data_IF_383599463064
#
_entry.id   IF_383599463064
#
_cell.length_a   1.000
_cell.length_b   1.000
_cell.length_c   1.000
_cell.angle_alpha   90.00
_cell.angle_beta   90.00
_cell.angle_gamma   90.00
#
_symmetry.space_group_name_H-M   'P 1'
#
loop_
_entity.id
_entity.type
_entity.pdbx_description
1 polymer ?
#
# COMPACT_ATOMS: atom_id res chain seq x y z
N UNK A 1 -2.58 15.98 1.46
CA UNK A 1 -2.97 14.92 0.43
C UNK A 1 -2.99 13.08 1.17
N UNK A 2 -3.37 12.18 0.75
CA UNK A 2 -3.70 10.88 1.42
C UNK A 2 -2.04 10.66 1.60
N UNK A 3 -1.11 10.95 1.02
CA UNK A 3 0.45 10.71 0.92
C UNK A 3 0.67 11.58 2.39
N UNK A 4 0.49 12.55 3.18
CA UNK A 4 1.29 13.34 4.18
C UNK A 4 1.07 12.36 5.40
N UNK A 5 -0.84 12.53 5.11
CA UNK A 5 -1.53 11.14 6.46
C UNK A 5 -0.90 9.93 6.81
N UNK A 6 -0.74 9.40 5.64
CA UNK A 6 -0.07 7.53 5.87
C UNK A 6 -1.40 7.25 5.45
N UNK A 7 -2.41 6.86 5.09
CA UNK A 7 -3.96 6.64 4.64
C UNK A 7 -3.82 5.85 3.38
N UNK A 8 -4.17 4.78 3.45
CA UNK A 8 -4.63 4.18 2.14
C UNK A 8 -6.03 3.94 2.00
N UNK A 9 -6.52 4.15 0.88
CA UNK A 9 -7.79 4.26 0.36
C UNK A 9 -8.28 3.00 -0.36
N UNK A 10 -8.87 2.56 -0.13
CA UNK A 10 -9.83 1.14 -1.20
C UNK A 10 -10.84 1.75 -1.30
N UNK A 11 -11.47 2.10 -2.45
CA UNK A 11 -12.04 2.62 -2.83
C UNK A 11 -13.02 1.69 -4.09
N UNK A 12 -14.23 0.97 -3.25
CA UNK A 12 -15.38 0.06 -4.37
C UNK A 12 -16.07 1.48 -4.83
N UNK A 13 -15.70 1.37 -5.98
CA UNK A 13 -16.90 2.08 -7.57
C UNK A 13 -17.83 1.32 -8.15
N UNK A 14 -18.46 0.01 -7.58
CA UNK A 14 -19.51 -0.91 -8.12
C UNK A 14 -20.62 -0.09 -7.85
N UNK A 15 -20.91 0.96 -7.38
CA UNK A 15 -22.04 2.20 -7.58
C UNK A 15 -21.06 3.62 -7.05
N UNK A 16 -20.75 4.24 -8.51
CA UNK A 16 -20.52 5.45 -7.94
C UNK A 16 -21.03 6.64 -7.19
N UNK A 17 -22.40 6.28 -6.93
CA UNK A 17 -23.52 7.35 -6.15
C UNK A 17 -23.17 6.81 -5.01
N UNK A 18 -23.36 5.61 -4.74
CA UNK A 18 -22.95 5.28 -3.03
C UNK A 18 -21.66 5.18 -2.69
N UNK A 19 -20.24 5.46 -2.92
CA UNK A 19 -19.09 5.19 -2.59
C UNK A 19 -19.02 4.67 -1.48
N UNK A 20 -17.81 3.03 -1.41
CA UNK A 20 -17.99 2.35 -0.41
C UNK A 20 -16.53 2.82 -0.32
N UNK A 21 -16.05 3.54 1.23
CA UNK A 21 -14.58 3.66 0.76
C UNK A 21 -13.91 3.42 2.52
N UNK A 22 -13.05 2.19 2.53
CA UNK A 22 -12.40 1.71 3.65
C UNK A 22 -10.98 2.83 3.67
N UNK A 23 -10.79 3.52 4.84
CA UNK A 23 -9.70 3.99 5.37
C UNK A 23 -8.67 2.94 6.08
N UNK A 24 -7.28 3.04 5.63
CA UNK A 24 -6.50 2.15 6.26
C UNK A 24 -5.19 2.65 7.16
N UNK A 25 -4.84 3.15 8.31
CA UNK A 25 -3.85 3.67 8.61
C UNK A 25 -2.78 2.46 8.34
N UNK A 26 -1.57 2.96 7.33
CA UNK A 26 -0.41 2.61 7.41
C UNK A 26 0.92 3.52 8.20
N UNK A 27 1.52 4.16 7.09
CA UNK A 27 2.73 5.19 7.42
C UNK A 27 2.86 6.18 6.58
N UNK A 28 3.24 7.44 7.15
CA UNK A 28 3.24 8.90 6.77
C UNK A 28 4.14 8.38 5.56
N UNK A 29 4.37 9.28 4.28
CA UNK A 29 5.00 9.32 3.19
C UNK A 29 5.12 8.42 2.52
N UNK A 30 3.60 7.90 2.48
CA UNK A 30 3.46 6.84 0.80
C UNK A 30 3.64 7.65 -0.91
N UNK A 31 4.60 6.64 -1.18
CA UNK A 31 5.00 7.33 -2.31
C UNK A 31 4.23 5.96 -3.44
N UNK A 32 4.99 4.72 -3.56
CA UNK A 32 4.99 4.24 -4.54
C UNK A 32 4.88 2.93 -4.49
N UNK A 33 4.20 1.84 -4.96
CA UNK A 33 3.85 0.21 -4.66
C UNK A 33 3.47 -0.42 -5.67
N UNK A 34 2.86 -1.60 -5.58
CA UNK A 34 2.41 -2.36 -6.57
C UNK A 34 2.03 -4.15 -5.80
N UNK A 35 0.98 -4.34 -6.10
CA UNK A 35 0.54 -5.76 -5.72
C UNK A 35 2.05 -7.39 -6.08
N UNK A 36 1.89 -8.25 -4.98
CA UNK A 36 2.33 -9.16 -4.88
C UNK A 36 1.23 -9.83 -6.45
N UNK A 37 2.56 -11.43 -6.74
CA UNK A 37 1.97 -11.86 -7.78
C UNK A 37 0.90 -12.71 -8.36
N UNK A 38 -0.06 -12.84 -7.05
CA UNK A 38 -1.17 -12.70 -6.89
C UNK A 38 -2.52 -12.01 -6.87
N UNK A 39 -2.45 -10.46 -6.95
CA UNK A 39 -2.68 -9.40 -6.52
C UNK A 39 -3.68 -9.45 -5.67
N UNK A 40 -3.23 -10.28 -4.16
CA UNK A 40 -4.31 -9.94 -3.25
C UNK A 40 -3.22 -8.69 -2.13
N UNK A 41 -2.46 -9.01 -2.28
CA UNK A 41 -1.29 -8.16 -1.40
C UNK A 41 -1.01 -6.54 -2.17
N UNK A 42 -1.28 -5.74 -1.42
CA UNK A 42 -0.28 -4.39 -2.28
C UNK A 42 0.70 -4.16 -1.12
N UNK A 43 1.76 -3.97 -1.87
CA UNK A 43 3.19 -3.42 -1.02
C UNK A 43 3.23 -1.85 -1.90
N UNK A 44 3.44 -1.10 -0.14
CA UNK A 44 3.57 0.36 -0.85
C UNK A 44 4.55 0.94 -0.21
N UNK A 45 5.54 1.70 -0.67
CA UNK A 45 6.34 2.09 0.20
C UNK A 45 6.76 3.34 1.01
N UNK A 46 6.64 3.92 2.23
CA UNK A 46 6.59 4.90 2.79
C UNK A 46 8.00 5.22 2.67
N UNK A 47 7.92 5.77 1.75
CA UNK A 47 9.78 6.14 1.27
C UNK A 47 10.56 6.98 2.32
N UNK A 48 10.67 8.12 2.62
CA UNK A 48 10.65 8.62 4.14
C UNK A 48 10.59 8.25 5.29
N UNK A 49 10.45 7.18 5.66
CA UNK A 49 10.32 6.50 7.04
C UNK A 49 11.23 4.91 6.19
N UNK A 50 11.60 4.94 5.40
CA UNK A 50 12.79 3.47 4.84
C UNK A 50 11.44 2.39 5.28
N UNK A 51 10.38 2.66 4.87
CA UNK A 51 9.54 1.14 5.43
C UNK A 51 8.85 0.59 4.20
N UNK A 52 8.23 -0.33 4.11
CA UNK A 52 7.12 -0.76 3.11
C UNK A 52 5.82 -1.05 4.13
N UNK A 53 4.45 -0.94 3.71
CA UNK A 53 3.61 -0.72 4.78
C UNK A 53 2.95 -2.35 3.36
N UNK A 54 2.47 -3.35 4.33
CA UNK A 54 1.62 -4.00 2.94
C UNK A 54 0.06 -4.31 3.66
N UNK A 55 -1.19 -4.57 2.83
CA UNK A 55 -2.45 -4.20 2.35
C UNK A 55 -2.61 -5.71 1.94
N UNK A 56 -3.83 -6.48 2.58
CA UNK A 56 -4.49 -7.34 1.84
C UNK A 56 -5.97 -6.65 1.35
N UNK A 57 -5.48 -7.00 0.67
CA UNK A 57 -6.79 -6.19 -0.29
C UNK A 57 -8.09 -6.74 -0.07
N UNK A 58 -8.73 -8.01 -0.10
CA UNK A 58 -9.56 -8.80 0.11
C UNK A 58 -10.55 -8.97 1.06
N UNK A 59 -9.37 -8.59 2.53
CA UNK A 59 -9.97 -8.38 3.58
C UNK A 59 -9.88 -6.74 4.16
N UNK A 60 -9.34 -5.76 3.43
CA UNK A 60 -9.37 -4.58 3.41
C UNK A 60 -8.56 -4.03 4.51
N UNK A 61 -7.36 -5.04 5.34
CA UNK A 61 -6.43 -4.68 6.27
C UNK A 61 -5.30 -4.43 5.97
N UNK A 62 -4.71 -3.64 6.76
CA UNK A 62 -3.15 -3.53 7.01
C UNK A 62 -2.53 -4.75 7.81
N UNK A 63 -1.54 -5.40 6.96
CA UNK A 63 -0.86 -7.01 7.09
C UNK A 63 -0.31 -6.84 7.94
N UNK A 64 0.89 -5.76 7.85
CA UNK A 64 2.07 -5.04 8.95
C UNK A 64 2.44 -4.08 8.18
N UNK A 65 3.79 -3.56 8.71
CA UNK A 65 4.47 -2.67 7.98
C UNK A 65 6.50 -2.92 8.42
N UNK A 66 6.82 -2.78 7.50
CA UNK A 66 8.35 -3.66 7.75
C UNK A 66 9.34 -2.55 7.61
N UNK A 67 10.52 -2.40 7.83
CA UNK A 67 11.84 -2.00 7.63
C UNK A 67 12.51 -2.17 6.85
N UNK A 68 12.99 -1.63 5.45
CA UNK A 68 13.76 -2.14 4.37
C UNK A 68 15.28 -2.26 4.72
N UNK A 69 15.86 -2.30 5.37
CA UNK A 69 16.98 -1.98 5.88
C UNK A 69 17.60 -1.52 4.99
N UNK A 70 17.29 -0.23 3.97
CA UNK A 70 17.94 0.69 3.16
C UNK A 70 17.12 1.74 3.76
N UNK A 71 17.61 2.65 2.48
CA UNK A 71 17.19 3.84 2.79
C UNK A 71 16.66 4.78 1.45
N UNK A 72 14.70 5.17 1.42
CA UNK A 72 14.06 5.86 0.69
C UNK A 72 13.95 4.78 -0.01
N UNK A 73 13.16 3.64 -0.07
CA UNK A 73 12.82 2.56 -1.01
C UNK A 73 11.43 3.27 -1.75
N UNK A 74 11.65 2.99 -3.03
CA UNK A 74 11.24 3.48 -4.58
C UNK A 74 11.14 2.30 -5.50
N UNK A 75 10.18 1.26 -5.45
CA UNK A 75 9.72 0.42 -6.17
C UNK A 75 9.49 0.20 -7.38
N UNK A 76 9.02 1.78 -7.93
CA UNK A 76 7.74 1.46 -9.38
C UNK A 76 6.71 0.71 -8.66
N UNK A 77 6.29 -0.09 -9.34
CA UNK A 77 5.47 -1.53 -9.08
C UNK A 77 6.21 -2.41 -8.46
N UNK A 78 7.40 -2.28 -8.00
CA UNK A 78 8.12 -3.55 -7.58
C UNK A 78 8.57 -4.87 -8.97
N UNK A 79 8.59 -6.05 -8.45
CA UNK A 79 9.22 -7.41 -9.23
C UNK A 79 8.79 -8.62 -8.67
N UNK A 80 8.24 -9.14 -9.25
CA UNK A 80 7.45 -10.38 -8.69
C UNK A 80 8.16 -11.30 -9.52
N UNK A 81 9.05 -12.51 -8.89
CA UNK A 81 9.87 -13.63 -9.72
C UNK A 81 9.18 -15.02 -9.04
N UNK A 82 9.14 -15.44 -9.88
CA UNK A 82 9.23 -17.11 -9.93
C UNK A 82 10.58 -17.72 -10.55
N UNK A 83 11.09 -18.04 -9.23
CA UNK A 83 12.46 -18.87 -9.04
C UNK A 83 12.18 -20.52 -9.58
#
# INVERSE_FOLDING_TARGET
NVKETGQILLVNYSDVKNLKVTTIEAERFLHDGGFDKTGRYFLVAANARHKVAIVDTKDGKLVGVVETGGQTPHPGRGANLTH
#
